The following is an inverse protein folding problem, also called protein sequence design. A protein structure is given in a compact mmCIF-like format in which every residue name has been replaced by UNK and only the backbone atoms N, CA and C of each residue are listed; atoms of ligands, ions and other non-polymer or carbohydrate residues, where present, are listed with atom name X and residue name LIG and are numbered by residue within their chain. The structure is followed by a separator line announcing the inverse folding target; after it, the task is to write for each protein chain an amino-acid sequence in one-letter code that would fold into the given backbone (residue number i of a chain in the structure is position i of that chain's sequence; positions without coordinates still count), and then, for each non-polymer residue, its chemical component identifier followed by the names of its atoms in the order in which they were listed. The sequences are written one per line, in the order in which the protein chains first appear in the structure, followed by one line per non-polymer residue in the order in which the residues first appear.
data_IF_072328808600
#
_entry.id   IF_072328808600
#
_cell.length_a   1.000
_cell.length_b   1.000
_cell.length_c   1.000
_cell.angle_alpha   90.00
_cell.angle_beta   90.00
_cell.angle_gamma   90.00
#
_symmetry.space_group_name_H-M   'P 1'
#
loop_
_entity.id
_entity.type
_entity.pdbx_description
1 polymer ?
#
# COMPACT_ATOMS: atom_id res chain seq x y z
N UNK A 1 -4.97 -1.23 -5.64
CA UNK A 1 -4.42 -1.02 -5.10
C UNK A 1 -3.20 -0.12 -5.34
N UNK A 2 -2.22 -0.82 -6.26
CA UNK A 2 -1.13 -0.28 -6.91
C UNK A 2 -1.29 1.17 -7.27
N UNK A 3 -2.14 1.67 -7.56
CA UNK A 3 -1.84 3.15 -8.50
C UNK A 3 -2.90 3.56 -7.39
N UNK A 4 -4.03 3.11 -6.58
CA UNK A 4 -4.53 4.03 -5.82
C UNK A 4 -3.32 4.63 -4.71
N UNK A 5 -2.45 3.63 -4.27
CA UNK A 5 -1.63 4.28 -3.06
C UNK A 5 -0.53 5.32 -4.13
N UNK A 6 -0.24 4.92 -5.12
CA UNK A 6 0.65 5.94 -5.52
C UNK A 6 0.01 7.47 -5.70
N UNK A 7 -1.55 7.48 -6.21
CA UNK A 7 -2.35 8.11 -6.21
C UNK A 7 -2.49 8.99 -5.34
N UNK A 8 -2.64 8.48 -4.21
CA UNK A 8 -3.08 9.45 -3.40
C UNK A 8 -1.76 9.47 -2.16
N UNK A 9 -0.92 9.13 -2.28
CA UNK A 9 0.55 9.93 -2.49
C UNK A 9 1.26 11.31 -2.83
N UNK A 10 1.04 10.64 -3.94
CA UNK A 10 1.05 11.60 -4.96
C UNK A 10 0.38 12.88 -4.87
N UNK A 11 -0.80 13.26 -4.89
CA UNK A 11 -1.95 14.01 -4.63
C UNK A 11 -1.36 14.44 -3.21
N UNK A 12 -0.50 14.06 -2.35
CA UNK A 12 0.15 14.88 -1.23
C UNK A 12 0.94 15.53 -1.26
N UNK A 13 1.93 15.10 -2.65
CA UNK A 13 3.48 15.50 -2.63
C UNK A 13 4.32 14.97 -2.62
N UNK A 14 4.28 13.82 -1.77
CA UNK A 14 4.79 12.95 -1.09
C UNK A 14 5.50 12.01 -1.80
N UNK A 15 6.83 11.64 -1.28
CA UNK A 15 7.80 10.43 -2.06
C UNK A 15 7.42 9.25 -1.64
N UNK A 16 8.36 8.23 -1.69
CA UNK A 16 7.76 6.84 -1.19
C UNK A 16 8.24 6.61 0.07
N UNK A 17 9.82 7.25 0.46
CA UNK A 17 10.30 7.11 1.46
C UNK A 17 9.78 8.40 2.66
N UNK A 18 8.72 9.58 2.22
CA UNK A 18 7.65 10.46 2.91
C UNK A 18 6.83 8.87 3.60
N UNK A 19 6.33 8.86 2.71
CA UNK A 19 5.01 7.84 2.89
C UNK A 19 5.76 6.36 4.14
N UNK A 20 7.04 5.91 3.80
CA UNK A 20 7.70 5.25 4.77
C UNK A 20 7.66 5.97 6.22
N UNK A 21 8.61 7.07 6.17
CA UNK A 21 8.63 8.02 7.29
C UNK A 21 7.36 7.87 8.04
N UNK A 22 6.42 8.67 7.53
CA UNK A 22 4.81 8.53 8.29
C UNK A 22 4.51 7.36 8.96
N UNK A 23 4.56 6.53 8.00
CA UNK A 23 4.34 4.94 8.58
C UNK A 23 5.07 4.55 9.63
N UNK A 24 6.20 5.10 9.83
CA UNK A 24 6.89 4.42 10.49
C UNK A 24 6.72 5.25 12.08
N UNK A 25 6.44 6.30 12.26
CA UNK A 25 5.91 7.66 12.84
C UNK A 25 4.81 7.14 13.64
N UNK A 26 3.83 6.79 12.71
CA UNK A 26 2.43 6.52 13.25
C UNK A 26 2.08 4.94 13.75
N UNK A 27 3.03 4.03 13.44
CA UNK A 27 2.83 2.47 13.45
C UNK A 27 3.31 2.14 14.76
N UNK A 28 4.91 2.87 15.16
CA UNK A 28 6.16 2.68 15.53
C UNK A 28 6.82 1.50 14.89
N UNK A 29 6.67 0.87 13.68
CA UNK A 29 7.09 0.18 13.19
C UNK A 29 8.29 0.29 12.34
N UNK A 30 9.89 0.02 12.42
CA UNK A 30 10.36 0.37 11.34
C UNK A 30 10.59 -0.30 10.52
N UNK A 31 9.98 -2.14 10.13
CA UNK A 31 9.77 -2.62 9.03
C UNK A 31 9.18 -2.23 7.80
N UNK A 32 8.57 -0.65 7.66
CA UNK A 32 8.12 -0.46 6.60
C UNK A 32 9.20 0.33 6.03
N UNK A 33 9.52 0.28 5.05
CA UNK A 33 10.91 1.14 4.00
C UNK A 33 9.88 1.86 2.74
N UNK A 34 11.08 2.44 2.19
CA UNK A 34 10.74 2.80 1.40
C UNK A 34 10.77 1.54 0.01
N UNK A 35 11.41 0.72 0.16
CA UNK A 35 10.89 -0.59 -0.94
C UNK A 35 9.86 -1.24 -0.65
N UNK A 36 9.44 -1.65 0.60
CA UNK A 36 8.12 -1.80 0.80
C UNK A 36 6.76 -1.25 0.54
N UNK A 37 6.86 0.42 0.93
CA UNK A 37 6.53 0.73 -0.11
C UNK A 37 6.22 1.11 -1.80
N UNK A 38 7.16 1.34 -2.29
CA UNK A 38 7.32 0.41 -3.76
C UNK A 38 6.82 -0.85 -4.00
N UNK A 39 7.13 -2.00 -3.51
CA UNK A 39 6.78 -2.88 -3.88
C UNK A 39 5.07 -3.18 -3.83
N UNK A 40 4.48 -2.36 -2.96
CA UNK A 40 3.07 -2.24 -2.70
C UNK A 40 2.72 -1.21 -3.97
N UNK A 41 3.00 0.07 -4.58
CA UNK A 41 2.68 0.37 -5.56
C UNK A 41 3.11 -0.20 -7.00
N UNK A 42 3.87 -1.13 -6.79
CA UNK A 42 4.19 -2.04 -7.89
C UNK A 42 3.37 -3.50 -8.19
N UNK A 43 2.42 -3.58 -7.37
CA UNK A 43 2.08 -4.83 -7.35
C UNK A 43 2.70 -5.99 -6.89
N UNK A 44 3.99 -5.91 -6.60
CA UNK A 44 4.90 -6.91 -6.47
C UNK A 44 4.21 -7.90 -4.69
N UNK A 45 4.32 -6.49 -3.92
CA UNK A 45 3.25 -7.18 -2.75
C UNK A 45 2.05 -6.53 -1.70
N UNK A 46 1.42 -7.06 -1.78
CA UNK A 46 -0.03 -6.71 -1.17
C UNK A 46 -0.09 -6.60 0.30
N UNK A 47 -0.44 -5.10 0.73
CA UNK A 47 -0.37 -5.04 2.33
C UNK A 47 -1.18 -5.85 2.73
N UNK A 48 -0.17 -6.02 3.88
CA UNK A 48 -0.90 -6.84 5.21
C UNK A 48 -2.60 -6.19 5.50
N UNK A 49 -3.06 -6.67 6.59
CA UNK A 49 -4.27 -5.69 7.31
C UNK A 49 -4.00 -4.78 7.99
N UNK A 50 -2.94 -4.91 8.52
CA UNK A 50 -2.16 -4.34 10.10
C UNK A 50 -1.81 -2.65 8.79
N UNK A 51 -0.82 -3.22 7.94
CA UNK A 51 -0.57 -2.06 7.39
C UNK A 51 -1.48 -1.07 6.00
N UNK A 52 -2.50 -1.87 6.06
CA UNK A 52 -3.82 -0.76 5.12
C UNK A 52 -4.52 -0.23 6.52
N UNK A 53 -4.74 -0.77 7.81
CA UNK A 53 -5.29 0.14 8.67
C UNK A 53 -4.17 0.68 8.73
N UNK A 54 -3.08 1.06 8.54
CA UNK A 54 -2.33 2.68 9.15
C UNK A 54 -2.53 3.04 7.50
N UNK A 55 -2.18 2.78 6.52
CA UNK A 55 -2.15 3.49 5.80
C UNK A 55 -3.99 4.14 5.30
N UNK A 56 -4.68 3.75 5.72
CA UNK A 56 -5.86 4.46 5.77
C UNK A 56 -5.83 5.74 6.41
N UNK A 57 -5.41 5.51 7.78
CA UNK A 57 -4.81 6.80 8.68
C UNK A 57 -4.27 7.61 8.15
N UNK A 58 -2.61 7.40 7.64
CA UNK A 58 -1.85 7.83 6.94
C UNK A 58 -2.01 8.92 5.36
N UNK A 59 -2.81 7.96 4.54
CA UNK A 59 -3.36 8.69 3.26
C UNK A 59 -4.56 9.31 3.44
N UNK A 60 -4.87 9.05 4.71
CA UNK A 60 -6.56 9.58 4.45
C UNK A 60 -7.68 9.17 3.58
N UNK A 61 -7.72 7.89 4.08
CA UNK A 61 -8.16 7.19 2.69
C UNK A 61 -9.10 6.23 3.76
N UNK A 62 -10.49 5.89 3.08
CA UNK A 62 -11.46 5.11 3.73
C UNK A 62 -10.24 3.11 3.67
N UNK A 63 -10.55 3.11 4.96
CA UNK A 63 -9.90 1.46 5.15
C UNK A 63 -10.66 0.41 3.97
N UNK A 64 -12.02 0.52 3.40
CA UNK A 64 -12.98 0.21 2.76
C UNK A 64 -12.33 -0.24 1.22
N UNK A 65 -12.27 1.37 0.80
CA UNK A 65 -11.48 1.67 -0.56
C UNK A 65 -10.06 0.62 -0.94
N UNK A 66 -9.63 0.53 0.57
CA UNK A 66 -7.71 -0.13 0.46
C UNK A 66 -8.58 -1.60 0.71
N UNK A 67 -9.38 -2.06 1.16
CA UNK A 67 -9.44 -3.39 1.16
C UNK A 67 -10.17 -3.68 -0.35
N UNK A 68 -10.81 -3.61 -0.77
CA UNK A 68 -11.74 -3.48 -2.13
C UNK A 68 -10.41 -3.55 -2.96
N UNK A 69 -9.52 -2.74 -3.19
CA UNK A 69 -8.40 -2.17 -3.87
C UNK A 69 -7.06 -3.43 -3.73
N UNK A 70 -7.24 -3.89 -2.21
CA UNK A 70 -6.18 -5.04 -2.25
C UNK A 70 -6.97 -6.56 -2.60
N UNK A 71 -8.48 -6.58 -2.50
CA UNK A 71 -8.93 -7.58 -2.81
C UNK A 71 -8.80 -7.86 -4.79
N UNK A 72 -9.24 -6.79 -5.51
CA UNK A 72 -8.92 -6.50 -6.70
C UNK A 72 -7.49 -6.95 -7.32
N UNK A 73 -6.37 -6.43 -6.44
CA UNK A 73 -4.96 -6.82 -6.14
C UNK A 73 -4.84 -8.29 -6.13
N UNK A 74 -5.53 -8.68 -5.38
CA UNK A 74 -5.13 -10.43 -5.15
C UNK A 74 -6.05 -11.00 -6.20
N UNK A 75 -6.96 -10.94 -7.19
CA UNK A 75 -7.92 -11.40 -8.05
C UNK A 75 -6.63 -11.78 -9.23
N UNK A 76 -6.44 -10.07 -9.18
CA UNK A 76 -5.26 -10.02 -10.86
C UNK A 76 -3.87 -11.02 -10.43
N UNK A 77 -3.29 -10.73 -9.21
CA UNK A 77 -2.50 -11.78 -9.03
C UNK A 77 -2.69 -13.36 -9.33
N UNK A 78 -3.96 -13.51 -8.86
CA UNK A 78 -4.35 -15.24 -9.37
C UNK A 78 -4.57 -15.30 -10.71
N UNK A 79 -5.09 -14.49 -11.63
CA UNK A 79 -5.11 -14.78 -12.63
C UNK A 79 -3.62 -15.13 -13.29
N UNK A 80 -3.21 -14.12 -13.18
CA UNK A 80 -1.28 -13.63 -13.76
C UNK A 80 -0.52 -14.64 -13.42
N UNK A 81 -0.99 -15.83 -12.04
CA UNK A 81 -0.05 -16.93 -11.53
C UNK A 81 -0.41 -17.79 -13.24
N UNK A 82 1.63 -18.76 -13.46
CA UNK A 82 1.16 -19.50 -14.60
C UNK A 82 0.52 -20.76 -14.22
N UNK A 83 -0.91 -21.36 -15.04
CA UNK A 83 -1.19 -21.89 -14.92
C UNK A 83 -0.22 -22.95 -15.12
N UNK A 84 0.45 -24.06 -13.98
CA UNK A 84 0.98 -25.58 -14.02
C UNK A 84 0.21 -26.65 -14.67
#
# INVERSE_FOLDING_TARGET
MCELLAERRSAKGWSQEDLATRLHAMSGNASVTREEVSRWERGKRIPGPYWRSWLSRVLDTPCDELELAAAVARRRRRKNAPTG
#
